data_IF_330474194860
#
_entry.id   IF_330474194860
#
_cell.length_a   1.000
_cell.length_b   1.000
_cell.length_c   1.000
_cell.angle_alpha   90.00
_cell.angle_beta   90.00
_cell.angle_gamma   90.00
#
_symmetry.space_group_name_H-M   'P 1'
#
loop_
_entity.id
_entity.type
_entity.pdbx_description
1 polymer ?
#
# COMPACT_ATOMS: atom_id res chain seq x y z
N UNK A 1 23.84 -3.57 -12.27
CA UNK A 1 23.08 -2.05 -12.38
C UNK A 1 21.63 -2.50 -12.97
N UNK A 2 20.65 -2.29 -13.18
CA UNK A 2 19.24 -2.20 -13.82
C UNK A 2 18.97 -1.15 -14.15
N UNK A 3 19.59 -0.96 -15.98
CA UNK A 3 19.02 -0.20 -16.41
C UNK A 3 17.64 0.36 -16.12
N UNK A 4 16.83 1.71 -15.94
CA UNK A 4 15.37 1.74 -16.03
C UNK A 4 15.18 1.77 -16.85
N UNK A 5 13.88 0.96 -17.78
CA UNK A 5 13.18 1.27 -18.83
C UNK A 5 12.26 2.50 -19.32
N UNK A 6 12.79 3.58 -18.18
CA UNK A 6 11.84 4.76 -18.42
C UNK A 6 11.95 5.57 -19.60
N UNK A 7 10.86 5.59 -20.04
CA UNK A 7 10.65 6.52 -21.89
C UNK A 7 9.68 7.68 -21.45
N UNK A 8 10.25 8.49 -22.15
CA UNK A 8 8.92 9.95 -22.31
C UNK A 8 7.58 9.59 -22.40
N UNK A 9 7.50 8.26 -23.16
CA UNK A 9 5.71 7.77 -22.84
C UNK A 9 5.26 7.87 -21.44
N UNK A 10 5.98 7.10 -20.44
CA UNK A 10 6.07 6.93 -18.98
C UNK A 10 5.52 8.00 -18.87
N UNK A 11 6.28 9.16 -18.75
CA UNK A 11 6.17 10.67 -18.42
C UNK A 11 4.79 10.84 -18.71
N UNK A 12 4.84 10.69 -19.74
CA UNK A 12 3.52 11.37 -20.62
C UNK A 12 1.81 10.49 -20.22
N UNK A 13 1.94 9.74 -19.96
CA UNK A 13 1.11 8.59 -19.23
C UNK A 13 0.96 8.91 -18.06
N UNK A 14 2.36 9.24 -17.08
CA UNK A 14 2.00 9.85 -15.64
C UNK A 14 0.98 11.78 -15.79
N UNK A 15 1.84 12.23 -16.40
CA UNK A 15 0.82 13.47 -16.31
C UNK A 15 -0.68 12.93 -17.31
N UNK A 16 -0.57 12.40 -18.14
CA UNK A 16 -2.38 12.11 -18.61
C UNK A 16 -3.31 11.50 -17.40
N UNK A 17 -2.67 10.52 -16.81
CA UNK A 17 -3.31 10.17 -15.71
C UNK A 17 -3.60 10.96 -14.75
N UNK A 18 -2.79 11.90 -13.91
CA UNK A 18 -3.17 12.87 -13.18
C UNK A 18 -3.91 14.20 -13.89
N UNK A 19 -3.76 14.06 -14.82
CA UNK A 19 -5.12 15.39 -15.75
C UNK A 19 -6.70 14.56 -15.34
N UNK A 20 -6.35 13.30 -15.61
CA UNK A 20 -7.59 12.57 -16.16
C UNK A 20 -8.45 12.35 -14.70
N UNK A 21 -7.93 11.89 -13.73
CA UNK A 21 -8.05 12.20 -12.01
C UNK A 21 -8.80 13.57 -12.20
N UNK A 22 -8.41 14.22 -12.21
CA UNK A 22 -8.99 16.27 -12.04
C UNK A 22 -9.86 15.87 -12.70
N UNK A 23 -9.84 15.63 -14.20
CA UNK A 23 -11.08 16.02 -15.01
C UNK A 23 -12.28 15.28 -14.01
N UNK A 24 -11.91 14.07 -14.26
CA UNK A 24 -12.80 12.93 -13.91
C UNK A 24 -13.71 13.49 -12.81
N UNK A 25 -12.80 13.86 -11.58
CA UNK A 25 -13.53 14.41 -9.91
C UNK A 25 -14.17 15.74 -9.89
N UNK A 26 -13.69 16.72 -11.16
CA UNK A 26 -14.42 17.89 -11.68
C UNK A 26 -15.62 17.80 -12.45
N UNK A 27 -15.75 16.74 -12.82
CA UNK A 27 -16.98 16.26 -14.29
C UNK A 27 -18.54 15.71 -13.56
N UNK A 28 -17.38 14.71 -12.89
CA UNK A 28 -18.95 13.43 -12.16
C UNK A 28 -19.38 14.05 -11.26
N UNK A 29 -20.01 15.23 -11.33
CA UNK A 29 -20.90 16.37 -10.19
C UNK A 29 -22.01 15.46 -9.47
N UNK A 30 -22.75 14.36 -10.03
CA UNK A 30 -23.97 13.91 -9.78
C UNK A 30 -23.43 12.13 -9.11
N UNK A 31 -22.42 11.68 -9.72
CA UNK A 31 -21.65 10.49 -8.72
C UNK A 31 -20.45 10.37 -8.27
N UNK A 32 -20.37 10.99 -6.51
CA UNK A 32 -18.85 10.80 -5.87
C UNK A 32 -18.72 9.26 -6.12
N UNK A 33 -19.29 8.20 -6.19
CA UNK A 33 -19.05 6.87 -5.79
C UNK A 33 -18.04 6.25 -7.39
N UNK A 34 -18.80 6.79 -8.16
CA UNK A 34 -17.67 6.56 -9.61
C UNK A 34 -16.66 7.78 -9.80
N UNK A 35 -16.67 8.85 -9.56
CA UNK A 35 -15.62 9.41 -9.04
C UNK A 35 -14.48 8.30 -8.37
N UNK A 36 -14.67 8.33 -6.99
CA UNK A 36 -14.39 7.17 -6.30
C UNK A 36 -13.38 5.94 -6.88
N UNK A 37 -14.28 5.27 -7.56
CA UNK A 37 -13.72 4.12 -8.00
C UNK A 37 -12.84 4.39 -9.58
N UNK A 38 -13.04 5.55 -9.90
CA UNK A 38 -12.25 5.69 -11.29
C UNK A 38 -11.03 6.45 -11.19
N UNK A 39 -10.75 6.89 -10.11
CA UNK A 39 -9.63 7.44 -9.44
C UNK A 39 -9.06 6.36 -8.95
N UNK A 40 -9.65 5.51 -8.09
CA UNK A 40 -8.62 4.45 -7.52
C UNK A 40 -8.24 3.64 -8.77
N UNK A 41 -9.17 2.84 -9.83
CA UNK A 41 -8.80 2.07 -10.88
C UNK A 41 -7.35 3.09 -11.37
N UNK A 42 -7.83 4.54 -11.64
CA UNK A 42 -6.41 5.43 -12.21
C UNK A 42 -5.27 5.40 -11.25
N UNK A 43 -5.03 5.33 -9.70
CA UNK A 43 -4.24 5.19 -9.28
C UNK A 43 -3.29 3.66 -9.64
N UNK A 44 -4.31 3.11 -9.27
CA UNK A 44 -3.79 1.72 -9.68
C UNK A 44 -3.28 1.18 -11.30
N UNK A 45 -3.56 2.21 -12.24
CA UNK A 45 -3.33 1.74 -13.58
C UNK A 45 -2.00 2.57 -13.26
N UNK A 46 -1.47 4.28 -12.73
CA UNK A 46 -0.31 4.81 -12.41
C UNK A 46 0.60 3.90 -11.68
N UNK A 47 0.36 3.23 -10.79
CA UNK A 47 1.69 2.68 -10.02
C UNK A 47 1.74 1.14 -10.51
N UNK A 48 1.44 0.75 -11.78
CA UNK A 48 1.51 -0.17 -12.61
C UNK A 48 2.16 0.41 -14.22
N UNK A 49 2.42 2.10 -14.16
CA UNK A 49 3.27 2.37 -15.20
C UNK A 49 4.64 2.40 -14.67
N UNK A 50 4.81 3.47 -13.35
CA UNK A 50 5.45 3.04 -12.55
C UNK A 50 6.43 1.86 -11.49
N UNK A 51 5.76 0.85 -11.85
CA UNK A 51 6.51 -0.67 -11.69
C UNK A 51 7.04 -0.98 -13.06
N UNK A 52 6.59 -0.74 -14.49
CA UNK A 52 6.52 -1.29 -15.83
C UNK A 52 7.85 0.06 -16.00
N UNK A 53 7.86 1.28 -15.45
CA UNK A 53 8.90 2.87 -16.15
C UNK A 53 10.17 1.54 -15.50
N UNK A 54 10.36 1.67 -14.35
CA UNK A 54 11.54 0.72 -13.80
C UNK A 54 12.27 -0.18 -14.34
N UNK A 55 10.98 -1.40 -14.01
CA UNK A 55 11.70 -2.99 -14.34
C UNK A 55 11.01 -3.60 -15.56
N UNK A 56 10.36 -2.83 -16.14
CA UNK A 56 9.96 -3.18 -17.22
C UNK A 56 8.72 -4.09 -17.72
N UNK A 57 8.12 -4.32 -15.94
CA UNK A 57 7.11 -5.08 -15.50
C UNK A 57 5.93 -4.37 -14.95
N UNK A 58 4.92 -4.53 -15.14
CA UNK A 58 3.41 -3.82 -14.55
C UNK A 58 3.52 -3.79 -12.67
N UNK A 59 3.76 -4.97 -12.68
CA UNK A 59 4.17 -5.40 -10.99
C UNK A 59 5.25 -4.90 -10.35
N UNK A 60 6.50 -4.56 -11.21
CA UNK A 60 7.56 -3.64 -10.87
C UNK A 60 7.47 -3.27 -9.71
N UNK A 61 6.46 -2.60 -9.08
CA UNK A 61 6.38 -2.05 -7.78
C UNK A 61 6.20 -2.90 -6.48
N UNK A 62 6.38 -3.83 -6.82
CA UNK A 62 6.05 -5.08 -5.90
C UNK A 62 7.56 -5.92 -5.87
N UNK A 63 7.73 -5.88 -6.44
CA UNK A 63 9.70 -5.99 -6.53
C UNK A 63 10.40 -5.82 -5.44
N UNK A 64 11.17 -6.38 -4.70
CA UNK A 64 12.10 -6.15 -3.77
C UNK A 64 13.33 -6.24 -4.40
N UNK A 65 14.71 -5.94 -3.60
CA UNK A 65 15.72 -6.12 -4.16
C UNK A 65 16.81 -7.98 -3.85
N UNK A 66 15.41 -8.51 -4.38
CA UNK A 66 16.10 -9.92 -4.32
C UNK A 66 14.83 -10.39 -5.11
N UNK A 67 14.77 -9.63 -5.66
CA UNK A 67 13.54 -9.91 -7.26
C UNK A 67 12.28 -10.70 -6.83
N UNK A 68 11.56 -10.47 -5.61
CA UNK A 68 10.54 -11.40 -4.94
C UNK A 68 9.62 -10.35 -4.95
N UNK A 69 8.32 -10.39 -4.81
CA UNK A 69 7.12 -9.90 -4.71
C UNK A 69 7.31 -9.94 -3.24
N UNK A 70 7.58 -8.25 -2.28
CA UNK A 70 7.34 -8.51 -1.39
C UNK A 70 6.21 -8.23 -0.79
N UNK A 71 5.86 -9.10 0.59
CA UNK A 71 4.41 -8.47 1.40
C UNK A 71 4.03 -6.92 1.87
N UNK A 72 5.36 -6.59 2.24
CA UNK A 72 5.15 -5.33 2.70
C UNK A 72 5.20 -3.93 1.50
N UNK A 73 5.60 -4.40 0.63
CA UNK A 73 5.30 -3.30 -0.27
C UNK A 73 4.22 -3.68 -0.96
N UNK A 74 3.62 -4.75 -1.06
CA UNK A 74 2.45 -5.08 -1.46
C UNK A 74 0.59 -4.30 -0.54
N UNK A 75 1.13 -4.56 0.52
CA UNK A 75 0.60 -4.14 1.98
C UNK A 75 0.26 -2.45 2.03
N UNK A 76 1.81 -1.76 1.62
CA UNK A 76 2.02 -0.37 1.48
C UNK A 76 1.17 0.37 0.23
N UNK A 77 1.55 -0.69 -1.47
CA UNK A 77 0.77 0.01 -2.34
C UNK A 77 -0.67 -0.20 -2.22
N UNK A 78 -1.31 -0.88 -1.59
CA UNK A 78 -2.57 -1.23 -1.26
C UNK A 78 -2.90 0.03 -0.58
N UNK A 79 -2.74 -0.14 0.79
CA UNK A 79 -2.82 1.02 1.37
C UNK A 79 -3.22 2.33 0.76
N UNK A 80 -1.81 3.09 0.30
CA UNK A 80 -1.99 4.16 -0.12
C UNK A 80 -2.81 4.54 -1.80
N UNK A 81 -2.71 3.24 -2.24
CA UNK A 81 -4.19 3.23 -3.49
C UNK A 81 -5.51 3.92 -2.83
N UNK A 82 -5.54 3.11 -2.28
CA UNK A 82 -6.87 3.30 -1.23
C UNK A 82 -7.15 4.39 -0.60
N UNK A 83 -6.20 4.64 0.20
CA UNK A 83 -6.58 6.18 1.19
C UNK A 83 -6.57 7.47 0.19
N UNK A 84 -5.70 7.35 -0.60
CA UNK A 84 -4.94 8.61 -1.82
C UNK A 84 -6.30 8.54 -3.07
N UNK A 85 -6.61 7.47 -3.23
CA UNK A 85 -8.00 7.79 -4.00
C UNK A 85 -9.19 8.05 -3.25
N UNK A 86 -9.27 7.59 -2.10
CA UNK A 86 -10.40 8.69 -1.25
C UNK A 86 -9.90 9.90 -1.21
N UNK A 87 -8.95 10.39 -1.16
CA UNK A 87 -8.49 11.61 -0.62
C UNK A 87 -8.69 12.66 -1.71
N UNK A 88 -8.18 11.77 -2.81
CA UNK A 88 -8.10 13.36 -4.56
C UNK A 88 -9.76 13.01 -4.71
N UNK A 89 -10.49 11.84 -4.63
CA UNK A 89 -11.86 12.19 -4.75
C UNK A 89 -12.43 12.75 -3.99
N UNK A 90 -12.45 12.90 -2.54
CA UNK A 90 -12.83 14.10 -1.97
C UNK A 90 -12.57 15.34 -1.75
N UNK A 91 -11.33 15.46 -1.96
CA UNK A 91 -10.22 16.95 -2.26
C UNK A 91 -10.68 18.04 -2.91
N UNK A 92 -11.15 16.98 -4.36
CA UNK A 92 -11.32 17.64 -5.77
C UNK A 92 -13.31 17.79 -5.68
N UNK A 93 -13.82 16.78 -4.87
CA UNK A 93 -14.76 16.43 -4.97
C UNK A 93 -15.68 17.64 -4.44
N UNK A 94 -14.91 17.77 -3.12
CA UNK A 94 -15.41 19.45 -2.56
C UNK A 94 -15.22 20.45 -2.96
N UNK A 95 -14.26 20.64 -3.31
CA UNK A 95 -13.67 22.26 -4.41
C UNK A 95 -14.82 22.06 -5.47
N UNK A 96 -14.83 21.38 -6.38
CA UNK A 96 -15.74 21.44 -7.29
C UNK A 96 -17.33 21.67 -6.96
N UNK A 97 -17.93 21.34 -5.83
CA UNK A 97 -18.91 21.43 -5.56
C UNK A 97 -19.20 22.53 -4.55
N UNK A 98 -18.06 23.50 -3.86
CA UNK A 98 -17.90 24.33 -3.12
C UNK A 98 -17.95 25.73 -4.16
N UNK A 99 -17.54 25.51 -5.62
CA UNK A 99 -17.59 26.42 -6.59
C UNK A 99 -18.89 26.38 -7.67
N UNK A 100 -19.77 25.45 -7.41
CA UNK A 100 -21.15 25.32 -8.14
C UNK A 100 -22.17 25.95 -7.29
N UNK A 101 -21.75 25.91 -5.99
CA UNK A 101 -22.97 26.44 -5.14
C UNK A 101 -23.15 27.64 -4.77
N UNK A 102 -23.91 28.18 -4.35
CA UNK A 102 -24.10 29.53 -3.65
C UNK A 102 -23.74 29.18 -2.34
N UNK A 103 -23.35 30.63 -1.71
CA UNK A 103 -22.80 30.12 -0.08
C UNK A 103 -23.47 30.47 0.26
N UNK A 104 -24.37 28.99 0.66
CA UNK A 104 -24.83 28.27 1.75
C UNK A 104 -24.91 28.63 3.27
N UNK A 105 -25.73 28.87 4.23
CA UNK A 105 -25.45 28.74 5.72
C UNK A 105 -24.90 27.76 6.14
N UNK A 106 -23.79 28.29 7.66
CA UNK A 106 -22.20 26.98 7.85
C UNK A 106 -23.28 25.91 7.95
N UNK A 107 -22.37 24.79 7.22
CA UNK A 107 -22.95 23.55 6.83
C UNK A 107 -21.41 23.30 7.92
N UNK A 108 -21.62 21.63 8.82
CA UNK A 108 -20.53 21.34 9.39
C UNK A 108 -19.13 20.96 9.27
N UNK A 109 -19.04 20.97 7.12
CA UNK A 109 -18.07 21.75 6.05
C UNK A 109 -18.01 23.38 6.13
N UNK A 110 -17.11 23.41 6.51
CA UNK A 110 -16.95 24.77 5.50
C UNK A 110 -16.47 24.40 4.45
N UNK A 111 -17.29 25.43 3.41
CA UNK A 111 -17.07 25.20 2.17
C UNK A 111 -15.86 26.14 1.48
N UNK A 112 -15.41 27.07 2.52
CA UNK A 112 -14.13 27.64 2.31
C UNK A 112 -12.93 26.98 2.89
N UNK A 113 -12.64 25.64 3.34
CA UNK A 113 -11.57 25.49 3.36
C UNK A 113 -12.37 23.43 3.00
N UNK A 114 -12.40 23.37 1.55
CA UNK A 114 -12.29 22.09 0.56
C UNK A 114 -11.16 21.08 0.42
N UNK A 115 -10.02 21.21 1.27
CA UNK A 115 -8.61 20.70 1.25
C UNK A 115 -8.95 20.10 3.05
N UNK A 116 -9.75 20.64 4.02
CA UNK A 116 -9.67 20.32 5.62
C UNK A 116 -10.15 19.05 6.22
N UNK A 117 -10.40 17.99 4.95
CA UNK A 117 -10.88 16.53 5.08
C UNK A 117 -9.72 16.18 6.34
N UNK A 118 -10.36 15.60 7.53
CA UNK A 118 -9.75 15.21 8.89
C UNK A 118 -9.46 13.87 8.30
N UNK A 119 -8.38 13.55 8.65
CA UNK A 119 -8.37 11.56 8.28
C UNK A 119 -8.05 11.35 10.20
N UNK A 120 -8.52 10.16 10.12
CA UNK A 120 -8.75 9.89 11.77
C UNK A 120 -6.77 9.42 11.90
N UNK A 121 -6.44 9.84 13.41
CA UNK A 121 -5.10 9.58 13.89
C UNK A 121 -5.29 7.83 13.56
N UNK A 122 -6.36 7.11 13.85
CA UNK A 122 -6.05 5.61 14.01
C UNK A 122 -5.67 5.06 12.46
N UNK A 123 -6.00 6.00 11.11
CA UNK A 123 -5.93 5.76 9.80
C UNK A 123 -4.27 5.73 9.18
N UNK A 124 -4.07 7.23 10.28
CA UNK A 124 -2.37 7.65 10.40
C UNK A 124 -1.76 6.69 10.93
N UNK A 125 -1.62 6.03 12.00
CA UNK A 125 -0.77 4.95 13.10
C UNK A 125 -0.97 3.69 11.81
N UNK A 126 -2.07 3.22 11.51
CA UNK A 126 -1.44 2.37 10.94
C UNK A 126 -0.86 2.26 9.65
N UNK A 127 -1.32 3.90 9.00
CA UNK A 127 -0.22 3.87 7.59
C UNK A 127 1.09 3.66 8.27
N UNK A 128 1.75 4.45 9.42
CA UNK A 128 3.05 4.67 10.10
C UNK A 128 3.69 2.85 10.94
N UNK A 129 2.88 1.82 10.99
CA UNK A 129 2.75 0.73 11.30
C UNK A 129 3.25 -0.01 10.30
N UNK A 130 2.76 0.40 9.11
CA UNK A 130 2.82 -0.68 7.83
C UNK A 130 4.11 0.13 6.88
N UNK A 131 4.32 0.99 7.02
CA UNK A 131 5.74 2.01 6.35
C UNK A 131 6.67 1.45 7.46
N UNK A 132 6.32 1.36 8.71
CA UNK A 132 7.58 0.87 9.38
C UNK A 132 8.11 -0.02 9.20
N UNK A 133 6.92 -1.41 9.23
CA UNK A 133 7.53 -2.29 8.99
C UNK A 133 8.19 -3.17 7.98
N UNK A 134 7.79 -2.19 6.49
CA UNK A 134 8.39 -2.65 5.10
C UNK A 134 9.89 -2.03 5.35
N UNK A 135 9.94 -0.91 5.70
CA UNK A 135 11.79 0.11 6.38
C UNK A 135 12.41 -1.70 6.93
N UNK A 136 11.90 -1.68 8.07
CA UNK A 136 12.40 -2.74 9.21
C UNK A 136 12.96 -4.02 8.36
N UNK A 137 11.57 -4.58 7.50
CA UNK A 137 12.21 -5.61 7.00
C UNK A 137 13.13 -5.69 5.53
N UNK A 138 13.38 -4.15 5.05
CA UNK A 138 15.18 -4.35 3.96
C UNK A 138 15.61 -3.91 5.29
N UNK A 139 15.52 -3.83 5.92
CA UNK A 139 17.09 -3.68 7.01
C UNK A 139 17.45 -4.72 7.29
N UNK A 140 16.85 -6.15 8.05
CA UNK A 140 16.95 -7.25 8.49
C UNK A 140 17.38 -7.50 6.83
N UNK A 141 16.92 -7.64 6.16
CA UNK A 141 17.29 -8.33 4.25
C UNK A 141 19.03 -7.72 4.25
N UNK A 142 18.98 -6.63 4.70
CA UNK A 142 20.30 -5.79 4.31
C UNK A 142 21.42 -6.70 5.14
N UNK A 143 21.20 -6.45 6.48
CA UNK A 143 21.42 -6.95 7.97
C UNK A 143 22.32 -8.49 7.27
N UNK A 144 21.22 -9.29 7.03
CA UNK A 144 21.54 -11.11 6.67
C UNK A 144 22.18 -10.70 5.40
N UNK A 145 22.53 -10.15 4.49
CA UNK A 145 22.93 -10.00 3.73
C UNK A 145 24.91 -9.74 4.17
N UNK A 146 25.19 -8.66 4.80
CA UNK A 146 26.18 -8.80 5.17
C UNK A 146 26.98 -9.57 6.66
N UNK A 147 25.60 -10.58 6.88
CA UNK A 147 26.37 -11.26 7.99
C UNK A 147 26.46 -12.24 7.51
N UNK A 148 26.44 -12.87 5.38
CA UNK A 148 26.32 -13.89 4.79
C UNK A 148 25.31 -14.99 4.78
N UNK A 149 24.06 -14.63 5.57
CA UNK A 149 23.19 -15.40 6.03
C UNK A 149 22.30 -16.04 4.85
N UNK A 150 22.02 -16.89 4.43
CA UNK A 150 21.09 -17.47 3.28
C UNK A 150 19.82 -16.30 3.23
N UNK A 151 19.62 -16.55 2.06
CA UNK A 151 18.29 -15.49 2.04
C UNK A 151 18.20 -15.95 0.71
N UNK A 152 16.20 -16.34 0.31
CA UNK A 152 16.09 -16.72 -0.64
C UNK A 152 15.67 -15.69 -1.47
N UNK A 153 16.04 -15.17 -3.48
CA UNK A 153 16.31 -14.54 -3.88
C UNK A 153 15.47 -15.38 -5.66
N UNK A 154 15.61 -14.49 -6.59
CA UNK A 154 15.12 -15.20 -7.80
C UNK A 154 15.97 -15.04 -9.15
N UNK A 155 16.27 -15.89 -10.23
CA UNK A 155 17.17 -15.35 -11.07
C UNK A 155 17.10 -14.09 -11.58
N UNK A 156 16.23 -13.64 -11.54
CA UNK A 156 16.06 -11.99 -12.38
C UNK A 156 14.25 -11.67 -11.20
N UNK A 157 14.53 -9.87 -11.61
CA UNK A 157 12.72 -9.35 -11.75
C UNK A 157 11.99 -10.76 -12.62
N UNK A 158 12.19 -10.80 -13.52
CA UNK A 158 11.01 -11.80 -14.44
C UNK A 158 10.88 -12.88 -13.89
N UNK A 159 11.16 -13.36 -13.23
CA UNK A 159 11.03 -14.69 -12.17
C UNK A 159 10.31 -14.26 -10.81
N UNK A 160 10.18 -13.25 -9.94
CA UNK A 160 9.32 -13.00 -9.34
C UNK A 160 8.08 -13.52 -9.13
N UNK A 161 7.27 -14.07 -8.05
CA UNK A 161 6.05 -14.78 -8.45
C UNK A 161 5.22 -14.13 -7.42
N UNK A 162 3.62 -14.32 -7.77
CA UNK A 162 2.92 -14.36 -6.53
C UNK A 162 2.79 -15.12 -5.06
N UNK A 163 3.93 -16.25 -5.75
CA UNK A 163 4.11 -17.10 -4.29
C UNK A 163 5.15 -16.85 -3.88
N UNK A 164 5.72 -15.49 -3.67
CA UNK A 164 6.67 -15.19 -2.85
C UNK A 164 6.23 -14.32 -1.83
N UNK A 165 4.89 -14.11 -2.07
CA UNK A 165 4.13 -13.10 -1.19
C UNK A 165 4.13 -14.31 0.18
N UNK A 166 3.67 -15.42 0.06
CA UNK A 166 3.62 -16.12 1.48
C UNK A 166 4.60 -17.02 1.55
N UNK A 167 5.97 -17.32 0.96
CA UNK A 167 7.20 -17.63 1.44
C UNK A 167 7.84 -16.93 2.42
N UNK A 168 8.63 -18.13 2.80
CA UNK A 168 9.62 -17.36 3.65
C UNK A 168 11.08 -17.06 3.05
N UNK A 169 11.15 -15.43 3.54
CA UNK A 169 12.71 -14.91 2.67
C UNK A 169 14.13 -15.58 3.56
N UNK A 170 14.33 -16.25 4.30
CA UNK A 170 15.38 -16.45 5.06
C UNK A 170 15.34 -18.37 5.08
N UNK A 171 16.88 -18.47 5.12
CA UNK A 171 17.10 -19.99 5.07
C UNK A 171 17.05 -20.45 3.35
N UNK A 172 17.17 -21.76 2.95
CA UNK A 172 17.68 -22.47 2.14
C UNK A 172 16.42 -23.14 1.15
N UNK A 173 15.08 -23.59 2.31
CA UNK A 173 14.33 -24.07 1.87
C UNK A 173 13.08 -22.89 1.38
N UNK A 174 12.56 -23.27 -0.25
CA UNK A 174 11.33 -22.69 -0.14
C UNK A 174 9.91 -23.37 0.51
N UNK A 175 9.59 -22.72 1.85
CA UNK A 175 8.86 -23.26 2.77
C UNK A 175 7.66 -21.88 2.85
N UNK A 176 6.05 -22.18 2.86
CA UNK A 176 5.59 -21.66 3.12
C UNK A 176 5.67 -20.56 4.28
N UNK A 177 5.59 -18.82 4.78
CA UNK A 177 5.08 -18.66 6.13
C UNK A 177 4.28 -18.52 6.49
N UNK A 178 3.91 -18.90 7.51
CA UNK A 178 2.43 -19.02 8.18
C UNK A 178 2.09 -17.35 8.74
N UNK A 179 3.15 -16.33 9.03
CA UNK A 179 3.06 -15.53 9.49
C UNK A 179 2.82 -14.47 8.30
N UNK A 180 3.27 -14.56 7.32
CA UNK A 180 2.83 -13.54 6.17
C UNK A 180 1.86 -14.15 5.32
N UNK A 181 1.11 -15.48 5.87
CA UNK A 181 -0.58 -15.72 5.23
C UNK A 181 -1.25 -15.25 5.85
N UNK A 182 -0.95 -14.99 7.16
CA UNK A 182 -1.90 -14.76 8.34
C UNK A 182 -1.74 -12.98 7.97
N UNK A 183 -0.61 -12.13 7.67
CA UNK A 183 -0.50 -10.70 7.25
C UNK A 183 -1.54 -10.29 6.52
N UNK A 184 -1.31 -11.27 5.08
CA UNK A 184 -1.75 -11.03 4.06
C UNK A 184 -3.29 -10.97 4.11
N UNK A 185 -3.83 -11.45 4.90
CA UNK A 185 -5.41 -12.27 4.76
C UNK A 185 -5.71 -10.86 6.00
N UNK A 186 -5.31 -10.09 7.30
CA UNK A 186 -5.69 -9.33 7.65
C UNK A 186 -5.67 -8.03 6.62
N UNK A 187 -4.22 -7.95 6.10
CA UNK A 187 -4.30 -6.84 5.17
C UNK A 187 -5.51 -6.63 4.21
N UNK A 188 -5.88 -7.20 3.48
CA UNK A 188 -7.01 -7.85 2.49
C UNK A 188 -8.17 -7.30 2.89
N UNK A 189 -8.92 -8.17 4.23
CA UNK A 189 -9.90 -8.27 5.09
C UNK A 189 -10.28 -6.77 5.03
N UNK A 190 -8.97 -5.82 5.23
CA UNK A 190 -9.03 -4.62 6.51
C UNK A 190 -9.16 -3.76 4.87
N UNK A 191 -8.00 -3.71 4.26
CA UNK A 191 -8.64 -2.99 2.93
C UNK A 191 -10.18 -3.15 2.38
N UNK A 192 -10.79 -3.97 2.33
CA UNK A 192 -11.94 -3.80 1.83
C UNK A 192 -13.22 -3.66 2.55
N UNK A 193 -12.95 -3.61 4.07
CA UNK A 193 -14.08 -3.26 4.98
C UNK A 193 -13.45 -1.53 5.27
N UNK A 194 -12.39 -1.13 4.79
CA UNK A 194 -12.25 0.46 5.14
C UNK A 194 -12.52 0.93 3.69
N UNK A 195 -12.63 0.13 2.46
CA UNK A 195 -12.82 0.75 0.95
C UNK A 195 -14.49 0.50 1.39
N UNK A 196 -14.99 -0.24 1.56
CA UNK A 196 -16.56 -0.44 2.02
C UNK A 196 -17.16 1.16 2.80
N UNK A 197 -16.42 1.16 4.11
CA UNK A 197 -16.49 2.27 4.78
C UNK A 197 -16.50 3.87 3.67
N UNK A 198 -15.47 3.76 3.23
CA UNK A 198 -15.05 4.90 2.14
C UNK A 198 -16.19 4.94 1.39
N UNK A 199 -16.74 4.40 0.64
CA UNK A 199 -17.93 4.07 -0.47
C UNK A 199 -19.36 4.70 0.21
N UNK A 200 -19.47 4.06 1.34
CA UNK A 200 -20.62 4.40 2.25
C UNK A 200 -20.49 6.05 2.72
N UNK A 201 -19.70 6.56 2.70
CA UNK A 201 -19.03 8.16 3.12
C UNK A 201 -19.61 8.61 1.60
N UNK A 202 -19.15 8.31 0.53
CA UNK A 202 -19.37 8.63 -0.64
C UNK A 202 -20.61 8.51 -1.13
N UNK A 203 -21.29 7.69 -0.71
CA UNK A 203 -23.15 7.73 -0.83
C UNK A 203 -23.93 8.65 0.14
N UNK A 204 -23.58 8.87 0.59
CA UNK A 204 -24.25 9.20 2.03
C UNK A 204 -23.85 10.43 2.33
N UNK A 205 -22.75 11.06 2.16
CA UNK A 205 -22.25 12.87 1.87
C UNK A 205 -22.63 13.47 0.68
N UNK A 206 -22.95 14.83 0.57
CA UNK A 206 -22.68 15.27 -0.19
C UNK A 206 -21.47 16.30 -0.12
N UNK A 207 -20.70 16.43 0.93
CA UNK A 207 -19.49 17.15 1.03
C UNK A 207 -18.64 15.77 2.19
N UNK A 208 -17.28 15.63 1.90
CA UNK A 208 -16.37 14.83 2.88
C UNK A 208 -15.60 15.60 3.85
N UNK A 209 -15.69 15.88 5.10
CA UNK A 209 -15.24 16.77 5.82
C UNK A 209 -14.39 15.68 7.10
N UNK A 210 -14.65 14.39 6.83
CA UNK A 210 -13.48 13.70 7.27
C UNK A 210 -13.86 12.23 7.14
N UNK A 211 -12.97 11.26 7.03
CA UNK A 211 -12.49 9.97 6.63
C UNK A 211 -13.22 8.67 8.28
N UNK A 212 -13.79 7.77 7.61
CA UNK A 212 -14.55 7.06 8.86
C UNK A 212 -12.92 6.58 9.56
N UNK A 213 -13.44 6.57 10.76
CA UNK A 213 -12.44 6.25 11.88
C UNK A 213 -12.57 4.37 12.08
N UNK A 214 -11.14 4.29 12.35
CA UNK A 214 -10.85 3.20 12.52
C UNK A 214 -10.78 2.55 14.00
N UNK A 215 -12.16 1.74 14.73
CA UNK A 215 -11.71 1.66 15.71
C UNK A 215 -10.35 1.14 16.72
N UNK A 216 -10.68 2.02 18.20
CA UNK A 216 -9.39 0.97 18.86
C UNK A 216 -8.66 -0.33 18.50
N UNK A 217 -10.13 -1.45 18.45
CA UNK A 217 -9.92 -2.63 18.83
C UNK A 217 -9.34 -3.17 17.83
N UNK A 218 -9.57 -2.58 16.22
CA UNK A 218 -9.26 -2.80 15.01
C UNK A 218 -7.74 -2.53 14.89
N UNK A 219 -7.40 -1.33 15.46
CA UNK A 219 -5.83 -0.83 15.20
C UNK A 219 -4.84 -1.95 16.38
N UNK A 220 -5.24 -2.43 17.18
CA UNK A 220 -5.04 -3.11 18.47
C UNK A 220 -4.34 -4.63 17.71
N UNK A 221 -5.73 -5.02 17.43
CA UNK A 221 -5.70 -6.32 16.44
C UNK A 221 -4.41 -6.25 15.52
N UNK A 222 -4.45 -5.05 14.71
CA UNK A 222 -3.41 -5.18 13.40
C UNK A 222 -1.96 -4.73 14.38
N UNK A 223 -1.64 -4.10 14.72
CA UNK A 223 -0.68 -3.42 15.82
C UNK A 223 -0.37 -4.87 16.53
N UNK A 224 -0.78 -5.61 17.11
CA UNK A 224 -0.04 -6.88 17.77
C UNK A 224 -0.18 -8.22 15.90
N UNK A 225 -0.61 -7.98 14.82
CA UNK A 225 -0.36 -8.85 14.34
C UNK A 225 1.24 -8.06 13.31
N UNK A 226 1.41 -6.84 13.57
CA UNK A 226 2.48 -6.39 12.88
C UNK A 226 3.71 -6.12 13.60
N UNK A 227 3.45 -6.43 15.29
CA UNK A 227 4.31 -6.34 16.24
C UNK A 227 4.96 -7.76 16.52
N UNK A 228 4.19 -8.64 16.29
CA UNK A 228 4.37 -10.11 16.29
C UNK A 228 5.20 -10.01 14.97
N UNK A 229 4.80 -9.78 14.11
CA UNK A 229 5.78 -10.33 12.91
C UNK A 229 7.00 -9.49 12.79
N UNK A 230 7.08 -8.16 13.06
CA UNK A 230 8.07 -7.54 13.51
C UNK A 230 9.37 -8.56 14.67
N UNK A 231 8.74 -9.04 15.98
CA UNK A 231 9.43 -9.20 16.90
C UNK A 231 9.73 -10.88 16.21
N UNK A 232 8.88 -11.65 15.80
CA UNK A 232 9.51 -12.50 15.34
C UNK A 232 10.81 -12.83 14.38
N UNK A 233 10.67 -11.86 13.29
CA UNK A 233 12.02 -11.55 12.88
C UNK A 233 13.33 -10.69 13.31
N UNK A 234 12.64 -10.12 14.31
CA UNK A 234 14.28 -9.91 14.99
C UNK A 234 15.03 -10.88 16.16
N UNK A 235 13.84 -12.00 16.33
CA UNK A 235 14.51 -12.97 17.15
C UNK A 235 15.78 -13.91 16.44
N UNK A 236 17.20 -13.88 16.66
CA UNK A 236 17.85 -14.49 16.42
C UNK A 236 17.61 -16.21 16.38
N UNK A 237 17.44 -16.47 15.37
CA UNK A 237 17.41 -17.97 15.29
C UNK A 237 19.10 -19.03 15.63
N UNK A 238 19.14 -19.87 16.27
CA UNK A 238 20.41 -20.26 16.21
C UNK A 238 20.03 -21.32 15.01
N UNK A 239 22.01 -20.99 14.52
CA UNK A 239 22.74 -21.88 13.18
C UNK A 239 22.24 -23.36 13.74
N UNK A 240 21.36 -23.96 12.09
CA UNK A 240 21.97 -25.52 12.16
C UNK A 240 23.00 -26.04 12.57
N UNK A 241 23.04 -26.75 13.92
CA UNK A 241 24.22 -27.45 14.25
C UNK A 241 24.70 -28.29 13.26
N UNK A 242 25.66 -28.40 13.01
CA UNK A 242 26.62 -29.29 11.90
C UNK A 242 26.64 -30.82 12.64
N UNK A 243 26.16 -31.71 12.19
CA UNK A 243 26.34 -32.71 12.63
C UNK A 243 27.73 -32.91 12.86
N UNK A 244 28.14 -33.43 14.15
CA UNK A 244 29.52 -33.38 14.85
C UNK A 244 30.52 -34.29 13.58
N UNK A 245 31.84 -33.58 13.52
CA UNK A 245 32.45 -34.68 13.30
C UNK A 245 33.20 -35.86 14.32
N UNK A 246 33.22 -36.64 14.48
CA UNK A 246 33.89 -37.73 15.39
C UNK A 246 35.40 -37.36 14.45
N UNK A 247 35.85 -37.12 15.37
CA UNK A 247 37.64 -37.74 15.14
C UNK A 247 37.97 -37.92 16.60
N UNK A 248 38.83 -38.72 16.00
CA UNK A 248 39.13 -40.63 16.65
C UNK A 248 39.61 -40.87 17.88
#
# INVERSE_FOLDING_TARGET
MINPKWTVAHSLALFGLLAIIVIIDGTTRILFVTAYYLTLALLTVLAGVIGHGVLGLWRGILIDENDRISLSRFQLVLWTILLLSGLLAAAFGNLFRGLSLPPSPPMACRVDDPLGIIVSPNVWALMGITLTAAVASELVKQTNRMRGRPIIANGGPEDASWADLFMATEGTARRVDLTRVQNFYFTVVLVIAYGALLQQLFVRNYFICAFPELTSGMLTLLGISHAGYVVAKAIPRPAASTPGTIVP
#
